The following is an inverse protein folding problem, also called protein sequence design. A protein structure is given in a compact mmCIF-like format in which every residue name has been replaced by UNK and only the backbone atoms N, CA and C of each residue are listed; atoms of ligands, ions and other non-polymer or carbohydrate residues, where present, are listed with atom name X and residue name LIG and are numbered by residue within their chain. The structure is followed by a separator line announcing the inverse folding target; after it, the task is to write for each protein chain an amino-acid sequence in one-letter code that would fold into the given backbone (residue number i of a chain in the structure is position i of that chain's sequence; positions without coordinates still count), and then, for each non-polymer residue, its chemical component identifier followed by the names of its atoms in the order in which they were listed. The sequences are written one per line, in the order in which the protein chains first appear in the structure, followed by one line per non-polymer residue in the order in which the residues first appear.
data_IF_912114038401
#
_entry.id   IF_912114038401
#
_cell.length_a   1.000
_cell.length_b   1.000
_cell.length_c   1.000
_cell.angle_alpha   90.00
_cell.angle_beta   90.00
_cell.angle_gamma   90.00
#
_symmetry.space_group_name_H-M   'P 1'
#
loop_
_entity.id
_entity.type
_entity.pdbx_description
1 polymer ?
#
# COMPACT_ATOMS: atom_id res chain seq x y z
N UNK A 1 14.45 -28.70 15.16
CA UNK A 1 14.29 -27.53 14.04
C UNK A 1 13.17 -26.39 14.65
N UNK A 2 13.22 -25.15 14.70
CA UNK A 2 12.84 -24.25 15.00
C UNK A 2 12.51 -23.32 14.17
N UNK A 3 10.77 -23.12 14.43
CA UNK A 3 10.04 -22.54 13.29
C UNK A 3 9.44 -21.37 13.83
N UNK A 4 10.46 -20.64 14.01
CA UNK A 4 10.27 -19.16 14.13
C UNK A 4 9.58 -18.57 13.85
N UNK A 5 8.24 -18.59 14.55
CA UNK A 5 6.78 -17.94 14.03
C UNK A 5 6.48 -15.98 14.34
N UNK A 6 8.46 -15.73 14.51
CA UNK A 6 8.32 -14.37 14.84
C UNK A 6 8.53 -13.16 14.12
N UNK A 7 8.73 -13.34 12.66
CA UNK A 7 8.84 -12.16 11.60
C UNK A 7 7.80 -12.49 10.35
N UNK A 8 6.87 -11.87 10.46
CA UNK A 8 5.55 -11.95 9.21
C UNK A 8 5.34 -10.55 8.90
N UNK A 9 6.61 -9.72 8.57
CA UNK A 9 6.15 -8.66 8.01
C UNK A 9 5.00 -9.03 6.81
N UNK A 10 4.45 -8.03 6.44
CA UNK A 10 3.43 -8.38 5.08
C UNK A 10 4.58 -8.21 4.11
N UNK A 11 4.10 -9.34 2.95
CA UNK A 11 5.21 -9.44 1.63
C UNK A 11 4.40 -9.22 0.82
N UNK A 12 4.91 -8.47 -0.41
CA UNK A 12 4.17 -8.18 -1.73
C UNK A 12 4.96 -8.63 -2.68
N UNK A 13 4.90 -9.42 -3.44
CA UNK A 13 5.47 -10.29 -4.37
C UNK A 13 4.69 -10.33 -6.26
N UNK A 14 5.47 -10.09 -6.93
CA UNK A 14 4.52 -10.20 -8.17
C UNK A 14 5.49 -8.90 -9.11
N UNK A 15 4.66 -8.44 -10.12
CA UNK A 15 5.24 -7.63 -11.13
C UNK A 15 4.07 -6.73 -11.55
N UNK A 16 4.83 -5.25 -11.56
CA UNK A 16 4.00 -4.41 -12.06
C UNK A 16 4.15 -4.62 -14.12
N UNK A 17 3.12 -4.87 -14.70
CA UNK A 17 2.99 -4.16 -16.11
C UNK A 17 2.69 -3.17 -16.99
N UNK A 18 3.24 -2.80 -17.57
CA UNK A 18 2.88 -1.45 -18.25
C UNK A 18 2.41 -2.00 -19.90
N UNK A 19 1.27 -1.31 -20.00
CA UNK A 19 0.93 -1.46 -21.35
C UNK A 19 0.64 -0.06 -22.05
N UNK A 20 0.26 -0.21 -23.35
CA UNK A 20 0.21 1.44 -24.34
C UNK A 20 -1.07 2.82 -23.18
N UNK A 21 -1.71 1.83 -22.70
CA UNK A 21 -3.06 2.87 -22.24
C UNK A 21 -2.93 2.76 -20.18
N UNK A 22 -2.47 1.24 -20.21
CA UNK A 22 -3.12 0.97 -18.40
C UNK A 22 -1.45 0.46 -17.80
N UNK A 23 -1.66 0.49 -16.41
CA UNK A 23 -0.53 -0.55 -15.70
C UNK A 23 -1.37 -1.89 -15.09
N UNK A 24 -0.81 -2.64 -15.34
CA UNK A 24 -1.63 -3.93 -14.72
C UNK A 24 -0.83 -4.49 -13.20
N UNK A 25 -1.48 -4.24 -12.16
CA UNK A 25 -1.14 -4.67 -10.74
C UNK A 25 -1.38 -6.19 -10.82
N UNK A 26 -0.34 -7.11 -11.16
CA UNK A 26 -0.50 -8.46 -10.59
C UNK A 26 0.49 -8.30 -9.53
N UNK A 27 0.22 -8.55 -8.26
CA UNK A 27 0.79 -8.86 -7.04
C UNK A 27 0.40 -9.94 -5.75
N UNK A 28 0.93 -10.46 -5.31
CA UNK A 28 0.30 -11.08 -4.32
C UNK A 28 1.18 -10.75 -2.67
N UNK A 29 -0.31 -10.45 -2.09
CA UNK A 29 -0.05 -10.65 -0.65
C UNK A 29 0.07 -11.54 0.38
N UNK A 30 0.79 -11.45 1.37
CA UNK A 30 0.48 -12.16 2.71
C UNK A 30 -0.65 -11.79 3.50
N UNK A 31 -1.58 -11.92 3.52
CA UNK A 31 -2.97 -11.32 4.31
C UNK A 31 -3.14 -12.16 4.96
N UNK A 32 -4.30 -11.63 6.40
CA UNK A 32 -4.86 -12.43 7.14
C UNK A 32 -5.99 -13.11 7.07
N UNK A 33 -6.61 -12.72 5.74
CA UNK A 33 -7.67 -13.47 5.17
C UNK A 33 -7.96 -13.12 3.66
N UNK A 34 -8.78 -13.88 3.16
CA UNK A 34 -9.09 -14.13 1.43
C UNK A 34 -10.32 -12.93 1.55
N UNK A 35 -10.98 -12.88 2.74
CA UNK A 35 -12.09 -11.62 2.85
C UNK A 35 -11.99 -10.64 2.44
N UNK A 36 -10.58 -9.95 2.26
CA UNK A 36 -9.91 -9.02 2.03
C UNK A 36 -10.33 -8.38 0.35
N UNK A 37 -10.72 -6.91 0.52
CA UNK A 37 -10.75 -6.80 -1.01
C UNK A 37 -9.47 -5.21 -0.96
N UNK A 38 -8.77 -5.80 -2.03
CA UNK A 38 -8.00 -5.02 -2.70
C UNK A 38 -8.06 -4.11 -4.12
N UNK A 39 -7.18 -3.02 -4.08
CA UNK A 39 -7.75 -2.08 -5.31
C UNK A 39 -9.12 -1.53 -5.90
N UNK A 40 -10.12 -1.71 -4.87
CA UNK A 40 -11.29 -1.40 -5.66
C UNK A 40 -11.23 0.04 -5.43
N UNK A 41 -10.34 1.06 -4.56
CA UNK A 41 -9.86 2.45 -4.65
C UNK A 41 -8.80 2.27 -5.11
N UNK A 42 -7.97 3.40 -6.10
CA UNK A 42 -6.49 3.09 -6.52
C UNK A 42 -6.33 4.69 -7.13
N UNK A 43 -5.15 5.11 -7.00
CA UNK A 43 -4.55 6.03 -7.63
C UNK A 43 -2.94 6.34 -8.05
N UNK A 44 -2.67 7.53 -8.71
CA UNK A 44 -1.16 7.39 -9.16
C UNK A 44 -1.31 8.62 -8.99
N UNK A 45 0.20 8.64 -8.45
CA UNK A 45 0.80 9.97 -7.79
C UNK A 45 2.13 10.22 -8.79
N UNK A 46 2.83 11.48 -8.84
CA UNK A 46 3.82 11.77 -9.36
C UNK A 46 4.18 13.23 -8.61
N UNK A 47 5.37 12.82 -8.06
CA UNK A 47 5.72 13.96 -7.24
C UNK A 47 7.30 14.30 -7.18
N UNK A 48 7.88 13.91 -8.81
CA UNK A 48 9.29 13.72 -9.00
C UNK A 48 9.45 12.08 -8.62
N UNK A 49 8.92 11.26 -7.63
CA UNK A 49 8.83 9.69 -7.94
C UNK A 49 7.57 9.49 -8.05
N UNK A 50 7.23 8.49 -8.48
CA UNK A 50 6.27 7.35 -9.09
C UNK A 50 5.57 6.48 -7.73
N UNK A 51 4.22 6.85 -7.68
CA UNK A 51 3.60 5.75 -6.98
C UNK A 51 2.15 5.43 -7.36
N UNK A 52 1.94 3.86 -6.86
CA UNK A 52 0.55 3.33 -7.62
C UNK A 52 0.25 3.19 -5.85
N UNK A 53 -1.02 3.66 -5.68
CA UNK A 53 -1.64 3.61 -4.69
C UNK A 53 -3.05 2.58 -4.61
N UNK A 54 -3.48 2.39 -3.53
CA UNK A 54 -4.43 1.48 -3.13
C UNK A 54 -4.98 1.03 -1.86
N UNK A 55 -6.29 0.48 -1.82
CA UNK A 55 -7.33 0.79 -0.96
C UNK A 55 -7.07 -1.10 -0.30
N UNK A 56 -7.19 -1.43 0.61
CA UNK A 56 -7.58 -2.52 1.45
C UNK A 56 -8.44 -2.45 2.44
N UNK A 57 -9.85 -3.60 2.47
CA UNK A 57 -10.70 -3.82 3.27
C UNK A 57 -11.28 -4.79 3.68
N UNK A 58 -11.95 -5.25 4.58
CA UNK A 58 -12.69 -6.94 4.54
C UNK A 58 -13.95 -6.30 3.72
N UNK A 59 -14.20 -7.65 3.02
CA UNK A 59 -15.65 -7.54 2.39
C UNK A 59 -17.02 -7.31 3.27
N UNK A 60 -17.11 -8.06 4.79
CA UNK A 60 -17.96 -8.15 5.25
C UNK A 60 -17.90 -7.16 6.58
N UNK A 61 -17.13 -6.95 6.91
CA UNK A 61 -16.59 -5.68 8.00
C UNK A 61 -16.01 -4.80 7.47
N UNK A 62 -15.70 -3.67 6.46
CA UNK A 62 -15.04 -3.15 5.99
C UNK A 62 -14.44 -1.97 6.96
N UNK A 63 -15.20 -1.25 8.32
CA UNK A 63 -14.92 -0.44 9.36
C UNK A 63 -13.39 -1.51 10.21
N UNK A 64 -13.67 -2.69 9.90
CA UNK A 64 -12.16 -3.74 10.86
C UNK A 64 -11.26 -2.96 10.11
N UNK A 65 -10.05 -3.51 11.44
CA UNK A 65 -8.83 -3.70 11.13
C UNK A 65 -8.15 -4.41 10.52
N UNK A 66 -6.81 -5.21 9.93
CA UNK A 66 -6.65 -5.98 9.80
C UNK A 66 -5.50 -6.64 10.49
N UNK A 67 -6.24 -6.88 11.90
CA UNK A 67 -4.75 -6.94 13.50
C UNK A 67 -4.71 -8.72 13.52
N UNK A 68 -4.96 -9.52 12.17
CA UNK A 68 -5.13 -10.97 12.39
C UNK A 68 -3.86 -11.36 11.79
N UNK A 69 -3.60 -12.63 12.44
CA UNK A 69 -2.23 -13.09 11.56
C UNK A 69 -2.62 -13.37 10.49
N UNK A 70 -1.43 -12.95 9.52
CA UNK A 70 -0.65 -13.20 8.14
C UNK A 70 -0.89 -14.75 7.87
N UNK A 71 -1.94 -15.39 7.57
CA UNK A 71 -1.94 -16.99 6.87
C UNK A 71 -2.34 -17.15 5.62
N UNK A 72 -2.48 -16.14 4.83
CA UNK A 72 -3.43 -16.71 3.19
C UNK A 72 -2.19 -16.11 2.26
N UNK A 73 -2.11 -16.43 1.18
CA UNK A 73 -1.91 -15.34 -0.08
C UNK A 73 -3.08 -14.94 -0.77
N UNK A 74 -2.72 -13.58 -1.06
CA UNK A 74 -4.23 -12.75 -1.52
C UNK A 74 -4.08 -12.46 -3.03
N UNK A 75 -4.09 -12.84 -3.92
CA UNK A 75 -3.77 -12.07 -5.43
C UNK A 75 -4.57 -10.88 -5.61
N UNK A 76 -3.97 -10.19 -5.35
CA UNK A 76 -4.26 -8.27 -6.02
C UNK A 76 -4.00 -8.02 -7.51
N UNK A 77 -5.32 -8.02 -8.18
CA UNK A 77 -5.03 -7.98 -9.19
C UNK A 77 -6.34 -6.67 -10.03
N UNK A 78 -5.83 -5.97 -10.90
CA UNK A 78 -6.80 -4.63 -11.16
C UNK A 78 -5.90 -4.10 -12.25
N UNK A 79 -6.78 -3.39 -12.73
CA UNK A 79 -5.62 -2.22 -14.09
C UNK A 79 -5.69 -0.77 -13.71
N UNK A 80 -5.28 0.03 -13.87
CA UNK A 80 -5.17 1.18 -13.73
C UNK A 80 -4.78 2.67 -15.41
N UNK A 81 -5.47 3.20 -15.54
CA UNK A 81 -4.89 4.32 -16.65
C UNK A 81 -3.48 4.54 -16.16
N UNK A 82 -2.84 4.42 -17.20
CA UNK A 82 -1.60 4.85 -17.11
C UNK A 82 -1.41 6.39 -17.63
N UNK A 83 -0.46 7.15 -16.70
CA UNK A 83 -0.12 8.59 -17.36
C UNK A 83 0.86 8.62 -18.24
N UNK A 84 0.76 9.48 -19.66
CA UNK A 84 1.86 9.29 -21.09
C UNK A 84 2.88 9.26 -20.29
N UNK A 85 3.51 9.60 -19.47
CA UNK A 85 4.78 10.11 -19.14
C UNK A 85 5.68 8.38 -18.59
N UNK A 86 4.30 7.83 -18.22
CA UNK A 86 4.90 6.10 -17.49
C UNK A 86 5.10 5.46 -18.35
N UNK A 87 6.46 4.56 -18.59
CA UNK A 87 6.91 3.58 -19.28
C UNK A 87 7.64 2.31 -18.79
N UNK A 88 8.07 1.64 -19.20
CA UNK A 88 8.97 0.69 -19.09
C UNK A 88 10.65 1.17 -18.61
N UNK A 89 10.66 0.45 -17.42
CA UNK A 89 11.81 0.71 -16.91
C UNK A 89 11.96 1.71 -15.50
N UNK A 90 10.43 2.30 -15.64
CA UNK A 90 10.50 3.28 -14.54
C UNK A 90 10.37 2.00 -12.97
N UNK A 91 10.54 3.49 -12.48
CA UNK A 91 10.83 2.68 -10.49
C UNK A 91 9.68 3.56 -9.63
N UNK A 92 8.85 2.23 -9.52
CA UNK A 92 7.37 2.69 -8.66
C UNK A 92 7.89 2.02 -7.02
N UNK A 93 6.80 2.94 -6.53
CA UNK A 93 6.82 2.55 -5.32
C UNK A 93 5.29 2.26 -5.28
N UNK A 94 4.55 0.91 -4.61
CA UNK A 94 3.32 0.33 -4.38
C UNK A 94 2.80 0.54 -2.86
N UNK A 95 1.98 1.46 -2.34
CA UNK A 95 1.79 1.79 -0.96
C UNK A 95 0.00 1.42 -0.67
N UNK A 96 -0.32 1.01 0.67
CA UNK A 96 -1.94 0.95 0.42
C UNK A 96 -2.28 0.70 1.42
N UNK A 97 -3.41 1.00 1.89
CA UNK A 97 -3.96 1.55 3.11
C UNK A 97 -5.38 1.01 3.16
N UNK A 98 -5.53 0.62 4.67
CA UNK A 98 -7.46 0.13 5.15
C UNK A 98 -8.43 1.26 4.84
N UNK A 99 -8.62 1.42 4.12
CA UNK A 99 -9.64 2.41 3.62
C UNK A 99 -10.70 1.75 2.49
N UNK A 100 -12.53 1.82 3.08
CA UNK A 100 -13.69 1.48 2.08
C UNK A 100 -14.01 3.03 1.72
N UNK A 101 -14.17 3.74 2.53
CA UNK A 101 -14.52 5.15 1.60
C UNK A 101 -13.99 5.75 1.30
N UNK A 102 -14.66 6.21 -0.05
CA UNK A 102 -13.78 6.92 -1.24
C UNK A 102 -13.54 8.01 -0.81
N UNK A 103 -14.30 9.06 -0.05
CA UNK A 103 -13.77 10.24 0.18
C UNK A 103 -12.14 10.53 0.68
N UNK A 104 -12.77 9.50 2.35
CA UNK A 104 -11.92 9.34 3.02
C UNK A 104 -9.94 8.98 2.66
N UNK A 105 -10.51 7.77 1.45
CA UNK A 105 -9.14 7.85 0.68
C UNK A 105 -8.62 8.62 -0.37
N UNK A 106 -9.33 9.47 -1.07
CA UNK A 106 -9.03 10.50 -1.53
C UNK A 106 -8.37 11.62 -1.07
N UNK A 107 -8.45 11.91 0.54
CA UNK A 107 -8.61 12.96 1.06
C UNK A 107 -6.63 13.15 1.79
N UNK A 108 -6.39 11.53 1.77
CA UNK A 108 -4.90 10.90 1.79
C UNK A 108 -3.98 11.37 0.71
N UNK A 109 -4.09 11.59 -0.16
CA UNK A 109 -3.56 12.55 -1.23
C UNK A 109 -2.24 12.52 -1.27
N UNK A 110 -2.45 13.87 0.32
CA UNK A 110 -1.11 14.67 0.54
C UNK A 110 -0.89 13.64 1.50
N UNK A 111 -1.49 12.74 2.38
CA UNK A 111 -0.20 11.87 3.05
C UNK A 111 0.43 10.76 2.39
N UNK A 112 -0.31 10.21 1.16
CA UNK A 112 0.64 9.46 -0.15
C UNK A 112 2.46 9.97 -0.52
N UNK A 113 1.72 11.57 -0.97
CA UNK A 113 2.46 12.77 -1.65
C UNK A 113 3.86 12.79 -0.83
N UNK A 114 3.42 12.94 0.61
CA UNK A 114 4.29 13.76 1.59
C UNK A 114 5.06 12.03 2.09
N UNK A 115 4.73 11.11 2.23
CA UNK A 115 5.18 9.85 2.50
C UNK A 115 6.52 9.67 1.13
N UNK A 116 5.99 9.64 -0.57
CA UNK A 116 6.68 9.24 -1.39
C UNK A 116 7.48 10.41 -1.41
N UNK A 117 7.63 11.94 -1.05
CA UNK A 117 8.70 13.23 -0.95
C UNK A 117 9.44 12.46 0.00
N UNK A 118 9.60 11.66 0.78
CA UNK A 118 10.03 11.48 2.20
C UNK A 118 11.34 10.11 2.15
N UNK A 119 10.39 9.52 1.18
CA UNK A 119 11.27 8.07 1.42
C UNK A 119 11.88 8.03 -0.20
N UNK A 120 10.94 8.56 -1.21
CA UNK A 120 11.34 8.29 -2.17
C UNK A 120 11.19 6.67 -3.01
N UNK A 121 12.52 6.42 -3.39
CA UNK A 121 12.81 4.81 -3.98
C UNK A 121 13.52 3.72 -2.97
N UNK A 122 13.97 4.71 -1.90
CA UNK A 122 14.65 4.33 -0.34
C UNK A 122 14.33 3.17 0.17
N UNK A 123 14.13 1.76 0.65
CA UNK A 123 13.95 0.73 1.59
C UNK A 123 13.77 2.00 3.02
N UNK A 124 12.87 1.68 3.89
CA UNK A 124 12.71 1.81 5.14
C UNK A 124 11.98 0.99 6.25
N UNK A 125 12.49 0.39 7.09
CA UNK A 125 12.51 -0.12 8.00
C UNK A 125 11.01 0.50 8.55
N UNK A 126 10.38 -0.87 9.58
CA UNK A 126 9.29 -0.13 10.53
C UNK A 126 9.60 0.93 11.30
N UNK A 127 10.51 1.07 11.75
CA UNK A 127 10.76 2.24 12.78
C UNK A 127 10.68 3.60 12.16
N UNK A 128 11.12 3.58 11.02
CA UNK A 128 11.13 4.32 9.96
C UNK A 128 9.82 4.92 9.31
N UNK A 129 9.45 3.75 9.34
CA UNK A 129 7.50 4.15 8.77
C UNK A 129 7.24 4.85 10.15
N UNK A 130 7.00 4.38 11.31
CA UNK A 130 6.26 4.08 12.80
C UNK A 130 6.61 6.06 13.19
N UNK A 131 7.77 6.76 12.77
CA UNK A 131 8.66 8.10 13.10
C UNK A 131 8.10 8.91 11.92
N UNK A 132 7.33 8.40 10.73
CA UNK A 132 6.65 9.13 9.67
C UNK A 132 5.53 9.37 9.94
N UNK A 133 4.75 8.34 10.71
CA UNK A 133 3.15 7.98 11.03
C UNK A 133 2.68 9.03 12.12
N UNK A 134 3.88 8.93 13.18
CA UNK A 134 3.84 9.67 14.63
C UNK A 134 3.37 11.26 13.92
N UNK A 135 4.52 11.61 13.24
CA UNK A 135 5.19 13.13 13.10
C UNK A 135 3.50 13.82 12.40
N UNK A 136 3.33 12.70 10.68
CA UNK A 136 1.94 12.76 10.37
C UNK A 136 1.05 13.43 11.05
N UNK A 137 0.37 12.31 12.34
CA UNK A 137 -0.56 12.33 12.69
C UNK A 137 -0.48 13.63 13.90
N UNK A 138 0.83 14.33 14.35
CA UNK A 138 1.06 15.12 15.40
C UNK A 138 0.52 16.78 14.46
N UNK A 139 0.98 16.85 12.82
CA UNK A 139 0.25 18.01 12.15
C UNK A 139 -0.72 17.51 11.76
N UNK A 140 -1.70 16.40 11.61
CA UNK A 140 -2.66 16.25 11.09
C UNK A 140 -3.64 15.41 12.10
N UNK A 141 -4.37 16.06 12.93
CA UNK A 141 -4.86 15.29 14.09
C UNK A 141 -6.21 14.52 13.73
N UNK A 142 -7.09 15.32 12.71
CA UNK A 142 -8.33 15.17 11.80
C UNK A 142 -8.08 13.71 11.18
N UNK A 143 -6.98 13.72 10.30
CA UNK A 143 -6.64 12.93 9.40
C UNK A 143 -5.32 11.69 9.61
N UNK A 144 -5.99 11.43 10.67
CA UNK A 144 -4.63 10.51 11.31
C UNK A 144 -4.59 9.00 10.10
N UNK A 145 -3.27 8.12 10.57
CA UNK A 145 -2.88 7.51 10.19
C UNK A 145 -1.86 5.95 10.69
N UNK A 146 -2.63 5.18 11.14
CA UNK A 146 -2.36 4.60 12.38
C UNK A 146 -1.46 2.97 11.87
N UNK A 147 -0.09 2.85 12.87
CA UNK A 147 0.81 1.85 12.58
C UNK A 147 0.34 0.43 12.97
N UNK A 148 -0.65 0.48 13.81
CA UNK A 148 -1.20 -0.89 14.21
C UNK A 148 -2.51 -0.47 14.77
N UNK A 149 -3.39 -1.93 14.71
CA UNK A 149 -4.84 -1.64 14.82
C UNK A 149 -4.93 -1.81 16.33
N UNK A 150 -6.50 -1.17 16.57
CA UNK A 150 -6.93 -0.41 17.97
C UNK A 150 -7.94 0.57 18.12
N UNK A 151 -7.70 1.30 17.00
CA UNK A 151 -9.21 2.42 16.56
C UNK A 151 -9.97 1.60 15.44
N UNK A 152 -11.33 1.47 15.56
CA UNK A 152 -11.81 1.01 13.92
C UNK A 152 -12.55 2.29 13.56
N UNK A 153 -12.48 2.60 12.23
CA UNK A 153 -10.99 2.18 11.59
C UNK A 153 -9.97 2.99 11.45
N UNK A 154 -8.79 1.98 11.49
CA UNK A 154 -7.61 2.19 11.74
C UNK A 154 -6.81 2.02 10.18
N UNK A 155 -6.90 3.75 9.40
CA UNK A 155 -6.11 3.37 8.39
C UNK A 155 -4.44 2.90 8.24
N UNK A 156 -4.54 1.26 8.24
CA UNK A 156 -3.13 1.11 8.38
C UNK A 156 -2.51 0.59 6.88
N UNK A 157 -1.34 1.20 6.76
CA UNK A 157 -0.03 1.11 5.53
C UNK A 157 0.32 -0.29 5.90
N UNK A 158 0.83 -1.11 5.46
CA UNK A 158 1.40 -2.29 5.13
C UNK A 158 2.89 -1.53 4.49
N UNK A 159 3.68 -2.26 4.95
CA UNK A 159 5.51 -2.52 4.69
C UNK A 159 5.46 -3.92 3.89
N UNK A 160 6.05 -3.90 2.56
CA UNK A 160 6.39 -5.11 2.66
C UNK A 160 8.00 -5.41 2.44
N UNK A 161 8.38 -6.62 1.42
CA UNK A 161 9.61 -6.38 1.03
C UNK A 161 10.09 -5.51 0.14
N UNK A 162 11.01 -5.22 0.38
CA UNK A 162 11.97 -3.69 -0.48
C UNK A 162 10.82 -2.71 -0.05
N UNK A 163 10.11 -2.80 0.66
CA UNK A 163 9.14 -1.31 0.87
C UNK A 163 8.16 -0.91 -0.38
N UNK A 164 7.78 -1.75 -1.22
CA UNK A 164 7.03 -1.68 -2.28
C UNK A 164 7.68 -1.23 -3.20
N UNK A 165 8.69 -1.43 -3.54
CA UNK A 165 9.49 -0.29 -4.76
C UNK A 165 10.01 -1.68 -5.91
N UNK A 166 9.16 -1.47 -7.01
CA UNK A 166 8.83 -2.37 -8.39
C UNK A 166 9.36 -1.37 -9.11
N UNK A 167 9.42 -1.92 -10.30
CA UNK A 167 9.83 -1.94 -12.17
C UNK A 167 9.05 -1.88 -12.72
N UNK A 168 8.42 -0.75 -13.31
CA UNK A 168 7.16 -1.14 -14.27
C UNK A 168 8.02 -2.06 -15.85
N UNK A 169 7.06 -3.07 -15.94
CA UNK A 169 7.80 -4.22 -16.85
C UNK A 169 6.90 -4.23 -18.18
N UNK A 170 7.76 -4.14 -19.42
CA UNK A 170 6.89 -4.19 -20.47
C UNK A 170 5.76 -5.27 -20.56
N UNK A 171 4.73 -5.87 -20.99
CA UNK A 171 4.23 -7.13 -20.84
C UNK A 171 4.67 -7.68 -22.48
#
# INVERSE_FOLDING_TARGET
MSTDIKNKTAYLLGNLYVNDDTIEVALVLWASSDSYIYGKLNMLINNGNKAIIFSYYNSQKPELSDNEKMNAEVPIRFSIEKPKEWKSGDVIRVMYINEYDTKTFYELTSYFETRLNKFGYREMDDEGHKKFNAGWNVLHPGNKVFDAGGETPSRLPRFTKRDGIFTLMRR
#
